data_IF_819972269933
#
_entry.id   IF_819972269933
#
_cell.length_a   1.000
_cell.length_b   1.000
_cell.length_c   1.000
_cell.angle_alpha   90.00
_cell.angle_beta   90.00
_cell.angle_gamma   90.00
#
_symmetry.space_group_name_H-M   'P 1'
#
loop_
_entity.id
_entity.type
_entity.pdbx_description
1 polymer ?
#
# COMPACT_ATOMS: atom_id res chain seq x y z
N UNK A 1 25.32 2.36 7.25
CA UNK A 1 23.69 2.61 5.87
C UNK A 1 23.21 2.10 5.81
N UNK A 2 23.67 0.46 6.11
CA UNK A 2 22.16 -0.82 6.31
C UNK A 2 21.24 -0.66 6.86
N UNK A 3 21.53 -0.61 8.45
CA UNK A 3 21.10 -0.36 9.59
C UNK A 3 19.50 0.75 9.23
N UNK A 4 20.48 1.67 8.98
CA UNK A 4 19.60 3.13 8.61
C UNK A 4 18.80 2.78 7.31
N UNK A 5 18.65 1.97 6.49
CA UNK A 5 17.81 2.08 5.41
C UNK A 5 16.86 0.65 6.15
N UNK A 6 17.51 -0.28 6.84
CA UNK A 6 16.57 -0.90 7.38
C UNK A 6 15.29 -0.43 8.17
N UNK A 7 15.61 0.83 8.87
CA UNK A 7 15.21 1.44 9.99
C UNK A 7 13.82 1.98 9.03
N UNK A 8 14.37 2.97 7.48
CA UNK A 8 13.59 3.79 6.55
C UNK A 8 12.67 2.75 6.02
N UNK A 9 13.07 1.07 5.79
CA UNK A 9 12.45 0.41 5.04
C UNK A 9 10.97 -0.51 6.32
N UNK A 10 11.28 -0.20 7.73
CA UNK A 10 10.22 -0.77 8.26
C UNK A 10 8.81 0.28 8.91
N UNK A 11 10.04 2.03 8.42
CA UNK A 11 8.97 2.93 8.60
C UNK A 11 8.25 2.78 7.24
N UNK A 12 8.55 2.52 6.25
CA UNK A 12 8.16 2.45 5.06
C UNK A 12 7.08 1.45 5.12
N UNK A 13 7.10 0.23 5.28
CA UNK A 13 6.52 -0.63 5.60
C UNK A 13 5.43 -0.17 6.72
N UNK A 14 5.61 0.08 8.10
CA UNK A 14 4.37 0.73 8.88
C UNK A 14 3.40 1.59 8.17
N UNK A 15 3.99 2.78 7.61
CA UNK A 15 2.87 3.46 6.89
C UNK A 15 2.47 3.25 5.56
N UNK A 16 2.79 2.09 5.17
CA UNK A 16 2.16 1.33 3.90
C UNK A 16 1.04 0.58 4.07
N UNK A 17 1.25 0.06 4.90
CA UNK A 17 0.42 -1.23 5.38
C UNK A 17 -0.31 -0.85 6.71
N UNK A 18 -0.10 0.06 7.46
CA UNK A 18 -0.91 0.65 8.27
C UNK A 18 -2.09 1.61 7.73
N UNK A 19 -1.70 2.47 6.07
CA UNK A 19 -2.81 3.13 5.95
C UNK A 19 -3.61 2.13 4.91
N UNK A 20 -2.96 0.92 4.52
CA UNK A 20 -4.14 -0.20 3.98
C UNK A 20 -4.76 -1.01 5.10
N UNK A 21 -4.79 -1.01 6.21
CA UNK A 21 -5.27 -1.09 7.47
C UNK A 21 -6.40 -0.04 7.42
N UNK A 22 -5.94 0.87 7.58
CA UNK A 22 -6.77 2.06 7.98
C UNK A 22 -7.65 1.98 7.13
N UNK A 23 -7.53 2.26 6.14
CA UNK A 23 -8.58 1.90 4.55
C UNK A 23 -9.55 0.32 4.57
N UNK A 24 -9.12 -0.21 5.09
CA UNK A 24 -10.17 -1.60 5.43
C UNK A 24 -11.12 -1.15 6.54
N UNK A 25 -11.18 -0.99 7.36
CA UNK A 25 -11.58 -0.45 8.41
C UNK A 25 -12.52 0.66 8.40
N UNK A 26 -11.99 2.02 7.99
CA UNK A 26 -12.63 2.97 7.59
C UNK A 26 -13.78 2.76 6.85
N UNK A 27 -13.53 1.89 5.74
CA UNK A 27 -14.41 1.50 4.61
C UNK A 27 -15.48 0.77 5.49
N UNK A 28 -15.32 -0.03 6.25
CA UNK A 28 -16.37 -1.03 7.05
C UNK A 28 -17.36 0.06 7.64
N UNK A 29 -16.39 0.67 8.38
CA UNK A 29 -17.33 2.30 9.39
C UNK A 29 -18.10 2.66 8.27
N UNK A 30 -17.61 3.39 7.65
CA UNK A 30 -18.45 4.30 6.11
C UNK A 30 -19.73 3.35 5.89
N UNK A 31 -19.54 2.02 5.57
CA UNK A 31 -20.49 1.31 5.14
C UNK A 31 -21.89 1.08 5.75
N UNK A 32 -21.67 1.27 7.09
CA UNK A 32 -22.52 1.67 8.26
C UNK A 32 -23.26 2.55 8.41
N UNK A 33 -23.30 3.76 7.72
CA UNK A 33 -23.12 5.07 8.21
C UNK A 33 -24.57 5.48 6.57
N UNK A 34 -25.17 6.52 7.31
CA UNK A 34 -26.22 6.95 6.40
C UNK A 34 -25.24 7.45 4.65
N UNK A 35 -25.60 7.22 3.25
CA UNK A 35 -24.55 7.27 2.10
C UNK A 35 -24.40 8.84 2.11
N UNK A 36 -24.93 9.61 2.69
CA UNK A 36 -23.65 11.22 2.22
C UNK A 36 -23.11 11.06 3.58
N UNK A 37 -22.89 10.86 4.68
CA UNK A 37 -22.40 10.58 6.06
C UNK A 37 -21.24 10.07 5.85
N UNK A 38 -21.45 8.76 5.04
CA UNK A 38 -20.56 8.16 4.94
C UNK A 38 -19.25 8.47 3.99
N UNK A 39 -20.10 8.95 3.20
CA UNK A 39 -18.70 9.67 2.07
C UNK A 39 -18.20 10.55 2.01
N UNK A 40 -19.05 11.96 2.91
CA UNK A 40 -18.36 12.84 3.76
C UNK A 40 -16.75 12.37 4.31
N UNK A 41 -17.27 11.51 5.21
CA UNK A 41 -16.35 10.72 6.28
C UNK A 41 -15.13 9.89 5.18
N UNK A 42 -15.25 9.37 4.09
CA UNK A 42 -14.02 8.68 3.52
C UNK A 42 -13.64 9.68 2.98
N UNK A 43 -13.82 10.97 2.10
CA UNK A 43 -13.44 11.89 1.34
C UNK A 43 -12.09 12.32 2.77
N UNK A 44 -12.99 12.24 3.42
CA UNK A 44 -11.94 13.60 5.07
C UNK A 44 -10.82 12.37 5.19
N UNK A 45 -11.12 11.33 5.25
CA UNK A 45 -10.32 9.99 5.66
C UNK A 45 -9.30 9.72 4.68
N UNK A 46 -9.55 10.04 3.21
CA UNK A 46 -8.37 10.19 1.65
C UNK A 46 -7.10 10.90 2.36
N UNK A 47 -7.18 11.98 3.65
CA UNK A 47 -6.10 12.65 3.67
C UNK A 47 -4.56 11.88 3.88
N UNK A 48 -5.01 10.38 4.73
CA UNK A 48 -4.18 9.02 5.17
C UNK A 48 -3.39 8.68 4.15
N UNK A 49 -4.09 8.97 2.38
CA UNK A 49 -3.21 8.03 1.50
C UNK A 49 -2.33 9.16 1.06
N UNK A 50 -1.79 9.87 1.09
CA UNK A 50 -0.65 10.36 1.61
C UNK A 50 0.17 9.79 2.28
N UNK A 51 0.35 9.46 3.46
CA UNK A 51 0.89 8.75 4.50
C UNK A 51 1.09 7.38 3.77
N UNK A 52 0.32 6.67 3.10
CA UNK A 52 0.86 5.37 2.37
C UNK A 52 1.75 6.01 1.18
N UNK A 53 1.51 6.87 0.39
CA UNK A 53 2.87 7.31 -0.72
C UNK A 53 4.13 7.19 -0.16
N UNK A 54 4.26 8.58 0.84
CA UNK A 54 5.10 8.38 1.40
C UNK A 54 6.17 7.29 2.24
N UNK A 55 5.32 6.08 2.66
CA UNK A 55 5.14 4.79 3.30
C UNK A 55 6.01 3.88 1.43
N UNK A 56 5.29 4.11 0.24
CA UNK A 56 5.51 3.28 -0.27
C UNK A 56 7.01 4.35 -1.30
N UNK A 57 7.20 4.87 -1.18
CA UNK A 57 8.52 5.65 -1.43
C UNK A 57 9.50 5.54 -0.49
N UNK A 58 9.21 5.12 0.53
CA UNK A 58 10.59 4.76 1.69
C UNK A 58 10.95 3.57 0.85
N UNK A 59 9.99 2.91 0.97
CA UNK A 59 10.54 1.27 0.66
C UNK A 59 11.20 0.90 -0.82
N UNK A 60 10.48 1.84 -1.50
CA UNK A 60 11.03 1.35 -3.36
C UNK A 60 12.47 2.43 -2.67
N UNK A 61 12.99 3.13 -2.12
CA UNK A 61 13.94 3.57 -1.86
C UNK A 61 15.13 3.09 -1.11
N UNK A 62 14.59 2.51 -0.17
CA UNK A 62 15.40 1.67 1.15
C UNK A 62 15.46 0.32 0.63
N UNK A 63 14.00 -0.62 -0.11
CA UNK A 63 14.15 -2.17 -0.18
C UNK A 63 14.90 -1.59 -1.57
N UNK A 64 15.22 -1.17 -3.02
CA UNK A 64 16.25 -1.12 -4.11
C UNK A 64 17.64 -0.56 -3.20
N UNK A 65 17.87 -0.57 -2.20
CA UNK A 65 19.21 -0.30 -1.22
C UNK A 65 19.50 -1.92 -0.82
N UNK A 66 18.41 -2.06 0.18
CA UNK A 66 18.81 -3.27 0.57
C UNK A 66 18.76 -4.62 -0.32
N UNK A 67 18.25 -4.60 -1.37
CA UNK A 67 18.23 -5.84 -2.39
C UNK A 67 19.55 -5.49 -3.47
N UNK A 68 20.61 -4.67 -2.92
CA UNK A 68 21.78 -4.50 -3.55
C UNK A 68 22.86 -5.95 -3.10
N UNK A 69 23.08 -6.79 -2.56
CA UNK A 69 23.50 -7.87 -2.35
C UNK A 69 22.83 -9.15 -2.80
N UNK A 70 21.67 -9.36 -3.11
CA UNK A 70 20.56 -10.48 -3.55
C UNK A 70 20.37 -9.98 -5.52
N UNK A 71 20.61 -8.96 -6.05
CA UNK A 71 20.36 -8.75 -7.43
C UNK A 71 21.24 -9.84 -8.27
N UNK A 72 22.10 -10.85 -7.75
CA UNK A 72 22.72 -11.88 -8.52
C UNK A 72 21.89 -13.08 -8.63
N UNK A 73 21.60 -13.49 -7.12
CA UNK A 73 20.64 -14.74 -7.07
C UNK A 73 18.84 -14.23 -7.08
N UNK A 74 18.67 -12.95 -7.54
CA UNK A 74 17.23 -12.56 -7.90
C UNK A 74 16.62 -13.64 -9.07
N UNK A 75 17.36 -13.96 -9.95
CA UNK A 75 16.31 -14.91 -11.05
C UNK A 75 16.48 -16.04 -10.55
N UNK A 76 17.61 -16.62 -9.56
CA UNK A 76 17.05 -17.93 -8.91
C UNK A 76 16.21 -18.08 -7.57
N UNK A 77 15.60 -16.97 -6.64
CA UNK A 77 15.11 -17.05 -6.13
C UNK A 77 13.28 -16.37 -6.65
N UNK A 78 12.30 -17.63 -6.71
CA UNK A 78 11.37 -17.40 -7.26
C UNK A 78 10.30 -16.45 -5.80
N UNK A 79 10.68 -16.50 -4.47
CA UNK A 79 10.29 -15.90 -3.43
C UNK A 79 10.89 -14.48 -3.62
N UNK A 80 11.79 -13.98 -4.34
CA UNK A 80 12.08 -12.35 -4.15
C UNK A 80 11.51 -11.83 -5.71
N UNK A 81 11.61 -12.55 -6.54
CA UNK A 81 10.60 -12.29 -7.86
C UNK A 81 9.18 -11.93 -7.44
N UNK A 82 8.52 -13.35 -6.77
CA UNK A 82 7.00 -12.94 -6.29
C UNK A 82 6.82 -11.56 -5.64
N UNK A 83 7.90 -11.49 -4.48
CA UNK A 83 8.17 -9.82 -3.03
C UNK A 83 8.00 -8.69 -4.00
N UNK A 84 8.85 -8.74 -5.15
CA UNK A 84 9.30 -7.51 -6.07
C UNK A 84 8.10 -7.52 -7.07
N UNK A 85 7.73 -8.45 -7.94
CA UNK A 85 6.20 -8.11 -8.42
C UNK A 85 5.43 -7.56 -7.26
N UNK A 86 4.66 -8.27 -6.14
CA UNK A 86 3.99 -8.01 -5.09
C UNK A 86 4.10 -6.30 -4.87
N UNK A 87 5.09 -6.02 -4.80
CA UNK A 87 5.53 -4.43 -4.56
C UNK A 87 5.44 -3.70 -5.78
N UNK A 88 5.22 -3.87 -6.96
CA UNK A 88 4.97 -3.36 -8.06
C UNK A 88 3.75 -3.26 -8.05
N UNK A 89 2.74 -4.54 -7.82
CA UNK A 89 1.26 -4.20 -7.71
C UNK A 89 0.18 -3.66 -6.87
N UNK A 90 1.87 -3.44 -5.84
CA UNK A 90 0.78 -3.00 -4.42
C UNK A 90 0.81 -0.98 -4.97
N UNK A 91 1.96 -0.83 -5.32
CA UNK A 91 2.21 0.70 -6.24
C UNK A 91 0.96 1.14 -6.81
N UNK A 92 0.94 0.10 -8.21
CA UNK A 92 -0.43 0.01 -8.79
C UNK A 92 -1.73 0.81 -8.12
N UNK A 93 -1.87 -0.35 -7.62
CA UNK A 93 -3.29 -0.14 -6.41
C UNK A 93 -3.20 1.09 -5.55
N UNK A 94 -2.48 1.30 -4.71
CA UNK A 94 -2.37 2.62 -4.30
C UNK A 94 -2.13 3.45 -5.53
N UNK A 95 -1.69 3.96 -6.67
CA UNK A 95 -2.08 4.94 -7.18
C UNK A 95 -2.87 4.59 -8.17
N UNK A 96 -3.98 3.61 -8.35
CA UNK A 96 -5.82 3.45 -8.70
C UNK A 96 -6.36 4.03 -7.93
N UNK A 97 -6.14 3.73 -6.61
CA UNK A 97 -7.09 4.08 -5.51
C UNK A 97 -6.91 5.65 -5.56
N UNK A 98 -6.04 6.28 -5.60
CA UNK A 98 -5.71 7.86 -5.16
C UNK A 98 -6.09 8.74 -6.76
N UNK A 99 -5.61 7.72 -7.57
CA UNK A 99 -6.55 8.73 -8.53
C UNK A 99 -7.95 8.89 -8.99
N UNK A 100 -8.46 7.27 -8.23
CA UNK A 100 -9.93 7.57 -8.40
C UNK A 100 -10.79 8.54 -7.13
N UNK A 101 -10.18 8.53 -6.26
CA UNK A 101 -10.36 9.27 -5.20
C UNK A 101 -10.14 10.88 -5.66
N UNK A 102 -9.25 11.06 -6.06
CA UNK A 102 -9.13 12.64 -6.44
C UNK A 102 -10.00 12.83 -7.41
N UNK A 103 -10.02 11.84 -8.53
CA UNK A 103 -11.94 12.39 -9.58
C UNK A 103 -12.57 12.35 -8.63
N UNK A 104 -12.99 11.43 -7.79
CA UNK A 104 -14.44 11.53 -6.72
C UNK A 104 -14.50 13.09 -5.57
N UNK A 105 -13.28 13.39 -5.79
CA UNK A 105 -13.47 14.51 -4.77
C UNK A 105 -13.74 15.69 -5.74
N UNK A 106 -13.22 15.46 -7.01
CA UNK A 106 -13.79 16.65 -8.06
C UNK A 106 -15.17 16.40 -8.69
N UNK A 107 -16.17 15.52 -7.88
CA UNK A 107 -17.21 15.42 -8.67
C UNK A 107 -18.30 14.12 -9.09
N UNK A 108 -16.67 13.00 -9.89
CA UNK A 108 -16.51 12.10 -10.07
C UNK A 108 -17.57 10.94 -9.28
N UNK A 109 -18.69 10.99 -8.70
CA UNK A 109 -18.76 9.88 -7.77
C UNK A 109 -18.68 8.19 -8.21
N UNK A 110 -19.04 8.14 -9.46
CA UNK A 110 -18.74 6.78 -9.69
C UNK A 110 -17.44 6.05 -9.97
N UNK A 111 -16.43 7.00 -9.08
CA UNK A 111 -15.37 6.13 -9.31
C UNK A 111 -14.73 5.37 -7.66
N UNK A 112 -15.95 6.11 -6.94
CA UNK A 112 -15.97 5.40 -5.43
C UNK A 112 -16.11 4.29 -4.90
N UNK A 113 -16.80 3.34 -6.46
CA UNK A 113 -17.55 2.27 -5.71
C UNK A 113 -16.50 1.20 -6.37
N UNK A 114 -15.30 1.34 -6.85
CA UNK A 114 -14.11 0.57 -7.19
C UNK A 114 -13.18 0.60 -5.89
N UNK A 115 -12.97 2.05 -5.03
CA UNK A 115 -12.24 1.38 -3.71
C UNK A 115 -12.76 0.39 -2.51
N UNK A 116 -13.91 -0.04 -2.14
CA UNK A 116 -14.00 -0.67 -1.48
C UNK A 116 -13.50 -1.99 -1.85
N UNK A 117 -13.11 -2.35 -3.22
CA UNK A 117 -13.01 -3.44 -3.72
C UNK A 117 -11.26 -3.43 -4.16
N UNK A 118 -11.09 -2.81 -4.31
CA UNK A 118 -9.26 -2.30 -4.57
C UNK A 118 -8.96 -1.84 -2.97
N UNK A 119 -9.45 -1.51 -2.10
CA UNK A 119 -8.65 -1.05 -1.13
C UNK A 119 -8.50 -2.84 -0.09
N UNK A 120 -8.89 -4.20 -0.11
CA UNK A 120 -8.70 -5.28 0.29
C UNK A 120 -7.35 -5.87 0.03
N UNK A 121 -7.69 -5.22 -1.82
CA UNK A 121 -6.56 -5.95 -2.56
C UNK A 121 -5.35 -5.46 -2.18
N UNK A 122 -4.79 -4.03 -1.99
CA UNK A 122 -4.16 -3.30 -1.59
C UNK A 122 -3.64 -4.22 -0.09
N UNK A 123 -4.23 -4.11 0.85
CA UNK A 123 -4.00 -5.30 1.90
C UNK A 123 -3.23 -6.42 2.35
N UNK A 124 -4.31 -7.31 1.37
CA UNK A 124 -3.64 -8.85 1.14
C UNK A 124 -2.54 -8.50 0.56
N UNK A 125 -2.04 -7.87 -1.09
CA UNK A 125 -0.77 -7.32 -1.51
C UNK A 125 0.22 -7.31 -0.44
N UNK A 126 0.07 -6.36 0.66
CA UNK A 126 1.02 -5.45 1.33
C UNK A 126 1.56 -7.01 2.38
N UNK A 127 0.10 -7.86 2.90
CA UNK A 127 0.66 -8.86 3.71
C UNK A 127 1.41 -9.80 3.08
N UNK A 128 0.90 -10.03 1.62
CA UNK A 128 1.66 -11.30 0.94
C UNK A 128 3.03 -10.89 1.30
N UNK A 129 3.09 -9.19 0.44
CA UNK A 129 4.92 -9.00 1.02
C UNK A 129 5.53 -9.15 1.78
N UNK A 130 5.16 -8.96 2.95
CA UNK A 130 5.53 -8.88 4.32
C UNK A 130 5.90 -10.23 4.36
N UNK A 131 4.93 -11.57 4.36
CA UNK A 131 5.27 -12.89 4.14
C UNK A 131 6.61 -13.42 3.46
N UNK A 132 6.84 -13.07 1.96
CA UNK A 132 7.28 -13.31 1.17
C UNK A 132 8.95 -12.71 1.87
N UNK A 133 9.09 -11.62 3.00
CA UNK A 133 9.92 -11.12 2.83
C UNK A 133 10.52 -11.46 4.56
N UNK A 134 9.70 -12.18 5.31
CA UNK A 134 10.11 -13.21 6.33
C UNK A 134 10.42 -14.06 5.80
N UNK A 135 9.71 -14.73 5.49
CA UNK A 135 10.43 -16.11 4.68
C UNK A 135 11.54 -16.32 3.55
N UNK A 136 12.18 -15.06 3.46
CA UNK A 136 12.95 -14.88 2.55
C UNK A 136 14.76 -14.52 3.44
N UNK A 137 14.19 -13.77 4.37
CA UNK A 137 15.71 -12.76 5.30
C UNK A 137 15.49 -13.97 6.51
N UNK A 138 14.69 -14.60 6.81
CA UNK A 138 14.85 -15.62 7.93
C UNK A 138 16.15 -16.07 8.25
#
# INVERSE_FOLDING_TARGET
>A
MREFMLILHFIGLAMGLGTSFAFFFLGRISAKMEPAAGKSFMLNAFSISTMGHIGLGLLFISGGYLMTPYWSILGSSPVLITKLTLFLVLGALIGIISSKAKKAKKGDESQLKAIPILGPLALLTAIAIVICAVTFFK
#
